data_IF_363797081826
#
_entry.id   IF_363797081826
#
_cell.length_a   1.000
_cell.length_b   1.000
_cell.length_c   1.000
_cell.angle_alpha   90.00
_cell.angle_beta   90.00
_cell.angle_gamma   90.00
#
_symmetry.space_group_name_H-M   'P 1'
#
loop_
_entity.id
_entity.type
_entity.pdbx_description
1 polymer ?
#
# COMPACT_ATOMS: atom_id res chain seq x y z
N UNK A 1 -0.54 -1.29 35.48
CA UNK A 1 -0.85 -0.72 34.55
C UNK A 1 -0.61 -0.03 32.79
N UNK A 2 -0.85 -0.78 32.18
CA UNK A 2 -0.54 -1.04 30.63
C UNK A 2 -1.73 0.14 30.00
N UNK A 3 -1.36 1.38 29.84
CA UNK A 3 -2.88 2.11 29.25
C UNK A 3 -2.70 1.56 28.03
N UNK A 4 -3.75 1.58 27.65
CA UNK A 4 -3.94 0.87 26.21
C UNK A 4 -4.13 2.12 25.00
N UNK A 5 -3.69 3.51 25.45
CA UNK A 5 -3.23 4.86 24.59
C UNK A 5 -1.69 4.44 23.87
N UNK A 6 -0.99 3.75 24.10
CA UNK A 6 0.19 3.07 23.52
C UNK A 6 0.09 2.25 22.48
N UNK A 7 -1.22 1.27 22.84
CA UNK A 7 -1.95 0.38 21.67
C UNK A 7 -2.36 1.34 20.42
N UNK A 8 -2.91 2.24 20.84
CA UNK A 8 -3.41 3.50 19.10
C UNK A 8 -2.54 4.05 18.67
N UNK A 9 -1.55 4.09 18.92
CA UNK A 9 -0.19 4.61 18.52
C UNK A 9 0.72 3.87 17.51
N UNK A 10 0.87 2.58 18.50
CA UNK A 10 1.62 1.63 17.44
C UNK A 10 0.54 1.05 16.26
N UNK A 11 -0.32 0.72 16.58
CA UNK A 11 -1.21 0.36 15.55
C UNK A 11 -1.27 1.25 13.84
N UNK A 12 -0.77 2.22 14.05
CA UNK A 12 -0.99 3.47 13.12
C UNK A 12 -0.50 2.47 11.43
N UNK A 13 -1.42 2.53 10.60
CA UNK A 13 -1.52 2.14 9.51
C UNK A 13 -0.14 2.75 8.58
N UNK A 14 0.93 1.55 8.57
CA UNK A 14 1.94 2.44 7.65
C UNK A 14 1.72 2.02 6.24
N UNK A 15 2.29 2.68 5.28
CA UNK A 15 2.26 2.54 3.97
C UNK A 15 3.56 1.76 3.53
N UNK A 16 3.18 0.69 3.27
CA UNK A 16 4.54 -0.67 2.29
C UNK A 16 5.08 -0.06 1.37
N UNK A 17 4.58 1.19 0.51
CA UNK A 17 5.50 1.21 -0.67
C UNK A 17 6.42 2.72 -0.34
N UNK A 18 6.05 3.09 0.80
CA UNK A 18 7.11 4.32 1.37
C UNK A 18 7.85 4.26 2.54
N UNK A 19 7.67 3.02 3.08
CA UNK A 19 7.31 3.06 4.48
C UNK A 19 7.00 3.78 5.76
N UNK A 20 6.36 4.96 4.94
CA UNK A 20 5.98 6.00 6.13
C UNK A 20 4.49 5.58 6.68
N UNK A 21 4.63 6.34 7.79
CA UNK A 21 3.04 6.57 8.94
C UNK A 21 1.95 6.69 7.68
N UNK A 22 1.01 6.01 7.72
CA UNK A 22 -0.77 7.02 6.77
C UNK A 22 -0.97 7.44 7.92
N UNK A 23 -1.40 9.19 7.65
CA UNK A 23 -1.87 9.99 9.25
C UNK A 23 -3.57 9.38 8.88
N UNK A 24 -4.50 9.81 10.01
CA UNK A 24 -5.91 9.52 10.03
C UNK A 24 -6.44 10.32 9.22
N UNK A 25 -6.17 11.15 8.81
CA UNK A 25 -6.61 12.09 7.84
C UNK A 25 -6.53 11.77 6.24
N UNK A 26 -5.68 11.18 5.96
CA UNK A 26 -5.05 10.76 4.79
C UNK A 26 -5.63 9.89 4.20
N UNK A 27 -5.93 9.93 2.44
CA UNK A 27 -6.45 8.41 1.86
C UNK A 27 -5.45 7.45 1.23
N UNK A 28 -5.90 6.87 2.25
CA UNK A 28 -5.08 5.12 1.93
C UNK A 28 -6.19 3.94 1.62
N UNK A 29 -5.31 3.30 1.18
CA UNK A 29 -5.93 1.85 0.71
C UNK A 29 -5.31 0.42 1.33
N UNK A 30 -6.08 -0.35 1.15
CA UNK A 30 -5.79 -1.71 1.98
C UNK A 30 -5.32 -2.72 0.55
N UNK A 31 -4.23 -3.24 -0.07
CA UNK A 31 -3.92 -4.46 -1.17
C UNK A 31 -3.32 -5.06 -0.25
N UNK A 32 -3.17 -6.49 -0.86
CA UNK A 32 -2.21 -7.47 -0.51
C UNK A 32 -1.96 -7.83 1.41
N UNK A 33 -2.42 -7.50 1.72
CA UNK A 33 -3.08 -7.28 3.39
C UNK A 33 -2.12 -6.54 4.31
N UNK A 34 -1.75 -5.29 3.08
CA UNK A 34 -0.74 -4.39 3.88
C UNK A 34 -1.24 -3.06 3.08
N UNK A 35 -1.45 -1.82 3.86
CA UNK A 35 -1.96 -0.33 3.63
C UNK A 35 -0.94 0.40 2.83
N UNK A 36 -1.21 0.67 1.96
CA UNK A 36 -0.91 1.93 1.14
C UNK A 36 -1.22 3.58 0.92
N UNK A 37 -0.04 4.55 0.38
CA UNK A 37 -0.92 5.42 0.32
C UNK A 37 -1.82 5.44 -1.15
N UNK A 38 -2.84 6.22 -1.24
CA UNK A 38 -3.33 6.52 -2.62
C UNK A 38 -2.33 6.82 -3.26
N UNK A 39 -1.71 7.72 -3.01
CA UNK A 39 -0.17 8.10 -4.29
C UNK A 39 1.07 6.87 -4.25
N UNK A 40 1.44 6.39 -3.30
CA UNK A 40 2.29 5.40 -3.33
C UNK A 40 1.87 4.11 -4.01
N UNK A 41 0.88 3.41 -4.26
CA UNK A 41 -0.04 2.66 -4.62
C UNK A 41 0.11 2.33 -6.20
N UNK A 42 1.64 2.68 -6.86
CA UNK A 42 2.19 2.34 -8.48
C UNK A 42 2.58 1.30 -8.91
N UNK A 43 2.66 1.11 -9.76
CA UNK A 43 3.19 0.06 -10.84
C UNK A 43 5.15 0.19 -10.00
N UNK A 44 5.74 -1.25 -10.15
CA UNK A 44 7.07 -1.01 -9.80
C UNK A 44 7.87 -0.81 -11.11
N UNK A 45 6.85 -1.13 -12.50
CA UNK A 45 7.55 -1.02 -13.51
C UNK A 45 7.23 0.26 -14.31
N UNK A 46 5.93 0.87 -14.26
CA UNK A 46 5.27 2.17 -15.34
C UNK A 46 5.04 2.64 -14.07
N UNK A 47 5.12 2.74 -12.87
CA UNK A 47 4.78 3.80 -11.72
C UNK A 47 3.75 4.48 -11.38
N UNK A 48 2.61 3.68 -12.61
CA UNK A 48 1.32 4.44 -12.83
C UNK A 48 0.37 3.86 -11.80
N UNK A 49 -0.48 5.19 -11.31
CA UNK A 49 -1.07 4.71 -9.84
C UNK A 49 -2.31 3.77 -10.42
N UNK A 50 -2.22 2.67 -9.58
CA UNK A 50 -3.22 1.53 -9.39
C UNK A 50 -4.23 1.75 -8.50
N UNK A 51 -4.53 2.79 -7.71
CA UNK A 51 -5.75 2.80 -7.36
C UNK A 51 -7.29 2.95 -7.82
N UNK A 52 -7.96 2.04 -7.52
CA UNK A 52 -9.36 1.86 -7.80
C UNK A 52 -9.48 1.34 -9.67
N UNK A 53 -7.80 0.33 -10.05
CA UNK A 53 -7.63 -0.34 -11.04
C UNK A 53 -7.33 -1.52 -10.68
N UNK A 54 -7.99 -2.50 -11.57
CA UNK A 54 -7.41 -4.57 -11.10
C UNK A 54 -5.24 -4.25 -11.41
N UNK A 55 -4.54 -4.58 -10.00
CA UNK A 55 -3.88 -4.25 -9.66
C UNK A 55 -3.47 -6.27 -9.74
N UNK A 56 -1.92 -6.68 -9.71
CA UNK A 56 -1.22 -7.49 -9.30
C UNK A 56 -0.11 -7.83 -8.32
N UNK A 57 0.08 -8.19 -7.20
CA UNK A 57 1.35 -8.64 -6.45
C UNK A 57 2.06 -9.84 -7.28
N UNK A 58 3.70 -9.11 -7.47
CA UNK A 58 4.50 -10.14 -8.08
C UNK A 58 5.76 -9.70 -6.54
N UNK A 59 6.08 -10.55 -6.57
CA UNK A 59 6.96 -10.80 -5.37
C UNK A 59 7.27 -9.55 -4.21
N UNK A 60 5.83 -9.14 -3.59
CA UNK A 60 5.52 -8.41 -2.57
C UNK A 60 5.92 -6.29 -3.03
N UNK A 61 5.66 -6.80 -4.50
CA UNK A 61 5.38 -5.29 -5.26
C UNK A 61 4.18 -5.43 -6.20
N UNK A 62 3.76 -4.35 -6.01
CA UNK A 62 2.22 -4.13 -6.95
C UNK A 62 2.55 -3.83 -8.64
N UNK A 63 2.08 -4.45 -9.24
CA UNK A 63 2.07 -4.27 -10.90
C UNK A 63 0.66 -4.00 -11.31
N UNK A 64 0.76 -3.08 -12.48
CA UNK A 64 -0.40 -3.07 -13.12
C UNK A 64 -0.77 -4.15 -14.38
N UNK A 65 -2.19 -4.36 -14.43
CA UNK A 65 -2.76 -5.75 -15.42
C UNK A 65 -1.56 -6.08 -16.31
N UNK A 66 -1.36 -4.94 -17.61
CA UNK A 66 -0.41 -5.25 -18.44
C UNK A 66 0.93 -5.43 -18.01
N UNK A 67 1.78 -5.61 -16.80
CA UNK A 67 3.08 -6.16 -16.42
C UNK A 67 2.90 -7.38 -15.73
N UNK A 68 1.91 -7.33 -14.89
CA UNK A 68 1.49 -8.46 -14.23
C UNK A 68 1.14 -10.01 -15.57
N UNK A 69 0.39 -9.84 -16.49
CA UNK A 69 0.43 -10.67 -17.60
C UNK A 69 1.44 -11.05 -19.00
N UNK A 70 1.58 -9.99 -18.66
CA UNK A 70 3.23 -9.85 -20.01
C UNK A 70 4.27 -10.68 -19.02
N UNK A 71 4.15 -12.24 -20.12
CA UNK A 71 5.57 -12.78 -19.97
C UNK A 71 6.79 -12.12 -20.34
N UNK A 72 7.25 -11.78 -19.71
CA UNK A 72 9.27 -11.07 -19.95
C UNK A 72 9.81 -12.86 -20.48
#
# INVERSE_FOLDING_TARGET
>A
MFTCRDYEKMFGTKCHGCDFKIDAGDRFLEALGYSWHDTCFVCALCQINLEGKTFYSKKDKPLCKSHAFAPV
#
